data_IF_599571708082
#
_entry.id   IF_599571708082
#
_cell.length_a   1.000
_cell.length_b   1.000
_cell.length_c   1.000
_cell.angle_alpha   90.00
_cell.angle_beta   90.00
_cell.angle_gamma   90.00
#
_symmetry.space_group_name_H-M   'P 1'
#
loop_
_entity.id
_entity.type
_entity.pdbx_description
1 polymer ?
#
# COMPACT_ATOMS: atom_id res chain seq x y z
N UNK A 1 -10.45 7.76 6.27
CA UNK A 1 -9.77 6.31 5.85
C UNK A 1 -10.16 5.18 6.77
N UNK A 2 -10.39 4.24 6.98
CA UNK A 2 -10.76 3.19 7.88
C UNK A 2 -8.98 2.56 8.45
N UNK A 3 -9.18 2.67 10.34
CA UNK A 3 -7.58 2.36 10.69
C UNK A 3 -7.26 0.53 9.95
N UNK A 4 -6.12 0.25 9.92
CA UNK A 4 -5.85 -0.65 9.25
C UNK A 4 -5.76 -1.64 10.77
N UNK A 5 -5.84 -1.53 11.74
CA UNK A 5 -6.04 -2.26 13.30
C UNK A 5 -7.04 -1.60 13.88
N UNK A 6 -7.96 -2.15 14.52
CA UNK A 6 -9.08 -1.64 15.81
C UNK A 6 -8.01 -1.15 17.57
N UNK A 7 -8.74 -0.86 18.14
CA UNK A 7 -8.73 -0.70 19.85
C UNK A 7 -8.70 -1.67 20.19
N UNK A 8 -9.55 -2.94 20.33
CA UNK A 8 -9.61 -4.11 20.79
C UNK A 8 -8.41 -4.86 20.20
N UNK A 9 -7.58 -4.89 19.00
CA UNK A 9 -6.73 -5.55 18.73
C UNK A 9 -4.87 -5.18 19.52
N UNK A 10 -5.37 -4.04 19.92
CA UNK A 10 -4.42 -3.33 20.98
C UNK A 10 -4.65 -3.51 22.28
N UNK A 11 -5.68 -3.72 22.88
CA UNK A 11 -6.59 -4.41 23.99
C UNK A 11 -6.01 -6.00 24.31
N UNK A 12 -6.15 -6.76 23.10
CA UNK A 12 -5.89 -8.17 23.16
C UNK A 12 -3.95 -8.06 23.28
N UNK A 13 -3.74 -7.49 23.22
CA UNK A 13 -1.75 -7.44 23.24
C UNK A 13 -1.52 -6.83 24.47
N UNK A 14 -2.06 -5.77 24.79
CA UNK A 14 -1.48 -5.28 26.22
C UNK A 14 -2.18 -6.73 27.00
N UNK A 15 -3.12 -6.93 27.16
CA UNK A 15 -4.07 -8.09 27.60
C UNK A 15 -4.15 -7.54 28.86
N UNK A 16 -4.70 -5.73 28.71
CA UNK A 16 -5.84 -4.80 29.41
C UNK A 16 -6.66 -4.31 28.84
N UNK A 17 -7.39 -3.81 29.39
CA UNK A 17 -8.45 -2.33 28.68
C UNK A 17 -7.62 -1.30 28.44
N UNK A 18 -7.64 -0.59 27.52
CA UNK A 18 -7.09 0.80 27.65
C UNK A 18 -7.76 1.66 28.95
N UNK A 19 -7.04 2.54 29.26
CA UNK A 19 -7.41 4.01 30.12
C UNK A 19 -8.16 4.93 29.06
N UNK A 20 -9.63 5.74 29.58
CA UNK A 20 -9.58 6.74 29.12
C UNK A 20 -8.96 7.81 27.83
N UNK A 21 -7.74 8.21 28.96
CA UNK A 21 -6.55 8.72 28.30
C UNK A 21 -6.33 8.47 27.35
N UNK A 22 -5.99 6.85 27.33
CA UNK A 22 -5.29 6.52 26.32
C UNK A 22 -6.62 5.94 25.02
N UNK A 23 -7.39 5.73 25.22
CA UNK A 23 -8.90 5.63 23.98
C UNK A 23 -9.32 7.17 23.05
N UNK A 24 -8.94 8.31 23.81
CA UNK A 24 -8.93 9.55 23.47
C UNK A 24 -7.85 9.76 22.33
N UNK A 25 -6.48 9.04 22.54
CA UNK A 25 -5.26 9.26 21.93
C UNK A 25 -5.39 7.95 20.73
N UNK A 26 -5.77 7.12 20.66
CA UNK A 26 -5.30 5.39 20.49
C UNK A 26 -6.19 5.84 18.97
N UNK A 27 -7.17 6.04 18.53
CA UNK A 27 -8.03 6.39 17.64
C UNK A 27 -6.90 7.35 15.90
N UNK A 28 -6.10 8.74 16.78
CA UNK A 28 -5.61 9.40 15.97
C UNK A 28 -3.86 8.65 16.01
N UNK A 29 -3.36 7.88 16.64
CA UNK A 29 -1.96 7.44 16.57
C UNK A 29 -2.62 6.04 15.59
N UNK A 30 -3.51 5.32 15.43
CA UNK A 30 -4.00 4.30 14.76
C UNK A 30 -4.05 4.80 13.32
N UNK A 31 -4.63 5.86 13.20
CA UNK A 31 -4.85 6.58 11.79
C UNK A 31 -2.93 6.82 11.07
N UNK A 32 -2.29 7.74 12.00
CA UNK A 32 -1.03 7.56 11.97
C UNK A 32 -0.30 6.88 11.53
N UNK A 33 -0.43 5.80 11.78
CA UNK A 33 0.28 4.15 12.09
C UNK A 33 -0.11 3.63 10.30
N UNK A 34 -1.29 3.50 10.46
CA UNK A 34 -2.09 2.97 9.14
C UNK A 34 -1.28 3.61 7.84
N UNK A 35 -1.42 5.54 8.11
CA UNK A 35 -1.05 5.93 6.88
C UNK A 35 0.46 6.13 6.70
N UNK A 36 1.15 5.86 7.47
CA UNK A 36 3.18 5.08 7.38
C UNK A 36 3.30 4.25 6.99
N UNK A 37 2.20 2.91 7.21
CA UNK A 37 2.35 1.62 6.77
C UNK A 37 2.14 1.53 5.45
N UNK A 38 0.38 2.12 4.62
CA UNK A 38 0.15 2.18 3.40
C UNK A 38 1.06 3.56 2.51
N UNK A 39 1.89 4.15 3.27
CA UNK A 39 3.03 4.85 2.59
C UNK A 39 3.99 4.38 1.90
N UNK A 40 4.51 3.72 3.31
CA UNK A 40 5.98 2.78 3.30
C UNK A 40 5.73 1.29 2.14
N UNK A 41 4.52 0.89 2.39
CA UNK A 41 3.74 -0.29 1.12
C UNK A 41 3.49 0.02 -0.05
N UNK A 42 2.49 1.00 -0.38
CA UNK A 42 2.18 1.39 -1.28
C UNK A 42 1.17 0.70 -2.20
N UNK A 43 0.41 0.41 -0.80
CA UNK A 43 -0.79 -0.40 -0.77
C UNK A 43 -1.81 -0.41 -0.02
N UNK A 44 -2.87 -0.26 -0.44
CA UNK A 44 -4.31 0.05 0.06
C UNK A 44 -4.75 -1.65 0.32
N UNK A 45 -4.33 -2.01 1.74
CA UNK A 45 -5.39 -3.35 2.42
C UNK A 45 -6.47 -3.49 2.09
N UNK A 46 -7.32 -2.35 2.05
CA UNK A 46 -9.07 -2.84 2.13
C UNK A 46 -9.50 -3.39 0.56
N UNK A 47 -10.45 -4.10 0.97
CA UNK A 47 -11.17 -4.78 -0.67
C UNK A 47 -11.59 -3.34 -1.12
N UNK A 48 -11.15 -3.03 -2.56
CA UNK A 48 -12.25 -1.91 -2.98
C UNK A 48 -12.01 -1.99 -4.55
N UNK A 49 -12.91 -1.28 -4.91
CA UNK A 49 -12.62 -1.22 -6.80
C UNK A 49 -11.60 0.12 -7.04
N UNK A 50 -11.04 0.37 -8.30
CA UNK A 50 -10.34 1.30 -8.49
C UNK A 50 -10.50 1.40 -9.84
N UNK A 51 -10.39 2.85 -10.21
CA UNK A 51 -10.31 2.95 -11.65
C UNK A 51 -8.91 4.35 -11.72
N UNK A 52 -7.94 3.56 -12.78
CA UNK A 52 -6.67 4.30 -12.68
C UNK A 52 -6.46 4.31 -14.51
N UNK A 53 -5.46 5.54 -15.08
CA UNK A 53 -4.32 5.34 -16.35
C UNK A 53 -3.43 5.12 -15.85
N UNK A 54 -2.98 3.91 -16.51
CA UNK A 54 -1.65 3.48 -16.65
C UNK A 54 -1.18 2.93 -17.26
N UNK A 55 0.56 3.39 -17.45
CA UNK A 55 1.13 3.21 -18.47
C UNK A 55 1.57 2.10 -19.45
N UNK A 56 1.14 2.11 -20.49
CA UNK A 56 1.75 0.34 -21.01
C UNK A 56 2.90 0.71 -21.75
N UNK A 57 3.72 -0.57 -21.34
CA UNK A 57 5.01 -0.64 -21.59
C UNK A 57 4.80 -2.43 -22.11
N UNK A 58 5.81 -2.17 -23.00
CA UNK A 58 5.75 -3.49 -24.16
C UNK A 58 4.56 -4.41 -24.46
N UNK A 59 3.16 -3.95 -24.55
CA UNK A 59 2.32 -4.33 -24.40
C UNK A 59 1.73 -4.63 -23.31
N UNK A 60 2.60 -4.44 -22.05
CA UNK A 60 1.72 -4.77 -20.85
C UNK A 60 1.32 -3.35 -19.79
N UNK A 61 0.16 -4.03 -19.06
CA UNK A 61 0.36 -2.74 -17.86
C UNK A 61 -0.12 -3.83 -16.74
N UNK A 62 0.82 -2.99 -15.58
CA UNK A 62 0.96 -3.33 -14.45
C UNK A 62 -0.19 -2.39 -13.24
N UNK A 63 -0.93 -3.49 -12.38
CA UNK A 63 -1.57 -3.03 -11.54
C UNK A 63 -0.91 -2.60 -10.33
N UNK A 64 -0.83 -1.16 -9.58
CA UNK A 64 -0.13 -1.00 -8.69
C UNK A 64 -0.56 -1.67 -7.43
N UNK A 65 -2.05 -2.06 -7.51
CA UNK A 65 -2.64 -2.92 -5.52
C UNK A 65 -2.61 -3.85 -5.93
N UNK A 66 -2.72 -4.70 -4.69
CA UNK A 66 -2.61 -5.68 -4.72
C UNK A 66 -3.12 -6.35 -3.54
N UNK A 67 -3.21 -7.67 -3.47
CA UNK A 67 -4.19 -8.81 -4.24
C UNK A 67 -4.52 -7.93 -5.49
N UNK A 68 -4.71 -8.59 -6.34
CA UNK A 68 -5.97 -7.80 -7.43
C UNK A 68 -6.70 -9.22 -7.82
N UNK A 69 -7.89 -8.72 -7.15
CA UNK A 69 -9.12 -10.27 -7.28
C UNK A 69 -9.83 -9.85 -9.03
N UNK A 70 -9.74 -9.24 -9.51
CA UNK A 70 -10.59 -9.18 -10.85
C UNK A 70 -10.45 -7.73 -11.36
N UNK A 71 -10.37 -8.02 -12.69
CA UNK A 71 -10.18 -6.81 -13.71
C UNK A 71 -11.63 -6.83 -14.33
N UNK A 72 -12.25 -5.83 -14.50
CA UNK A 72 -13.41 -5.76 -15.36
C UNK A 72 -13.18 -4.59 -15.96
N UNK A 73 -12.66 -4.04 -16.13
CA UNK A 73 -12.32 -3.24 -17.18
C UNK A 73 -11.17 -2.48 -17.67
N UNK A 74 -10.48 -3.03 -19.43
CA UNK A 74 -9.64 -2.12 -20.19
C UNK A 74 -9.90 -1.14 -20.93
N UNK A 75 -9.77 -0.20 -21.16
CA UNK A 75 -9.93 1.01 -22.44
C UNK A 75 -8.58 1.74 -22.68
N UNK A 76 -8.13 1.58 -24.33
CA UNK A 76 -6.87 2.49 -24.14
C UNK A 76 -7.41 4.22 -24.24
N UNK A 77 -6.58 4.84 -23.59
CA UNK A 77 -6.57 6.59 -23.23
C UNK A 77 -6.27 6.32 -25.00
N UNK A 78 -6.71 8.05 -25.40
CA UNK A 78 -7.03 8.69 -26.44
C UNK A 78 -5.29 9.18 -26.02
N UNK A 79 -4.89 10.16 -27.54
CA UNK A 79 -3.76 11.07 -27.53
C UNK A 79 -4.13 12.46 -26.07
N UNK A 80 -5.79 12.61 -26.28
CA UNK A 80 -5.92 13.88 -25.92
C UNK A 80 -6.20 13.59 -23.82
N UNK A 81 -6.12 12.35 -23.59
CA UNK A 81 -6.35 11.99 -22.59
C UNK A 81 -7.83 11.50 -22.08
N UNK A 82 -8.64 11.33 -22.84
CA UNK A 82 -10.04 10.87 -22.54
C UNK A 82 -9.92 9.43 -23.01
N UNK A 83 -10.64 8.81 -21.92
CA UNK A 83 -11.45 7.71 -21.39
C UNK A 83 -11.88 6.80 -22.71
N UNK A 84 -11.79 5.85 -23.52
CA UNK A 84 -13.23 5.48 -24.16
C UNK A 84 -13.93 4.77 -23.91
N UNK A 85 -14.73 4.83 -24.29
CA UNK A 85 -16.04 3.46 -24.02
C UNK A 85 -16.05 2.69 -24.79
N UNK A 86 -15.18 1.91 -25.39
CA UNK A 86 -14.99 0.72 -26.05
C UNK A 86 -13.87 0.27 -24.93
N UNK A 87 -14.26 -1.12 -25.03
CA UNK A 87 -13.10 -1.58 -24.11
C UNK A 87 -11.88 -3.13 -25.07
N UNK A 88 -10.95 -3.31 -24.58
CA UNK A 88 -10.10 -3.88 -25.39
C UNK A 88 -9.90 -5.21 -25.13
N UNK A 89 -9.60 -6.39 -25.92
CA UNK A 89 -8.93 -7.51 -25.57
C UNK A 89 -8.11 -7.66 -24.19
N UNK A 90 -8.08 -8.16 -23.08
CA UNK A 90 -6.76 -8.57 -22.62
C UNK A 90 -6.55 -9.76 -21.98
N UNK A 91 -5.54 -10.00 -21.74
CA UNK A 91 -4.77 -11.29 -20.94
C UNK A 91 -4.45 -10.77 -19.43
N UNK A 92 -5.18 -11.44 -18.42
CA UNK A 92 -4.84 -10.90 -16.98
C UNK A 92 -4.14 -12.29 -16.91
N UNK A 93 -2.69 -12.32 -16.21
CA UNK A 93 -1.60 -12.98 -15.50
C UNK A 93 -2.21 -13.85 -14.53
N UNK A 94 -3.14 -13.34 -13.38
CA UNK A 94 -4.02 -13.71 -12.68
C UNK A 94 -2.85 -12.85 -10.70
N UNK A 95 -2.15 -12.05 -10.90
CA UNK A 95 -1.26 -11.87 -10.44
C UNK A 95 -1.46 -10.26 -10.15
N UNK A 96 -1.09 -9.61 -11.09
CA UNK A 96 -1.13 -7.86 -11.19
C UNK A 96 -0.54 -7.48 -12.76
N UNK A 97 -0.24 -8.14 -13.84
CA UNK A 97 -0.23 -7.48 -15.17
C UNK A 97 -0.98 -7.82 -16.36
N UNK A 98 -1.54 -6.84 -16.89
CA UNK A 98 -2.28 -7.06 -18.35
C UNK A 98 -1.93 -7.22 -19.06
N UNK A 99 -1.89 -7.90 -20.26
CA UNK A 99 -1.00 -8.31 -21.42
C UNK A 99 -2.26 -7.63 -22.69
N UNK A 100 -2.12 -6.77 -23.20
CA UNK A 100 -2.44 -6.28 -24.71
C UNK A 100 -2.09 -6.94 -26.03
N UNK A 101 -1.38 -7.70 -25.91
CA UNK A 101 -0.73 -8.09 -27.21
C UNK A 101 -1.04 -9.50 -27.42
N UNK A 102 -1.87 -10.03 -26.16
CA UNK A 102 -2.31 -11.53 -26.11
C UNK A 102 -3.21 -12.37 -26.50
N UNK A 103 -4.15 -11.69 -27.57
CA UNK A 103 -4.71 -11.98 -28.62
C UNK A 103 -4.41 -12.08 -29.60
N UNK A 104 -4.07 -13.11 -30.47
CA UNK A 104 -3.95 -13.06 -32.09
C UNK A 104 -3.73 -11.72 -32.50
N UNK A 105 -3.08 -11.37 -33.59
CA UNK A 105 -3.14 -10.08 -34.47
C UNK A 105 -4.09 -9.94 -34.41
N UNK A 106 -4.66 -8.41 -34.26
CA UNK A 106 -6.08 -7.77 -34.11
C UNK A 106 -6.82 -8.09 -35.84
N UNK A 107 -6.83 -8.81 -36.16
CA UNK A 107 -7.47 -9.31 -38.00
C UNK A 107 -9.04 -9.04 -37.22
N UNK A 108 -9.48 -7.89 -37.56
CA UNK A 108 -10.95 -7.04 -38.05
C UNK A 108 -10.75 -6.20 -36.37
N UNK A 109 -9.83 -5.56 -36.07
CA UNK A 109 -9.78 -4.23 -35.56
C UNK A 109 -10.44 -3.08 -36.20
N UNK A 110 -11.19 -2.33 -35.75
CA UNK A 110 -11.97 -1.51 -36.80
C UNK A 110 -10.08 -0.42 -37.45
N UNK A 111 -10.36 0.12 -38.78
CA UNK A 111 -9.09 0.31 -39.25
C UNK A 111 -8.40 1.77 -38.64
N UNK A 112 -8.99 2.40 -37.62
CA UNK A 112 -8.54 3.26 -36.69
C UNK A 112 -7.58 2.53 -35.62
N UNK A 113 -7.92 1.44 -35.33
CA UNK A 113 -7.34 0.29 -34.07
C UNK A 113 -5.93 -0.20 -35.15
N UNK A 114 -5.49 -0.23 -35.98
CA UNK A 114 -4.26 -0.44 -36.68
C UNK A 114 -3.03 0.40 -36.27
N UNK A 115 -3.93 2.02 -36.37
CA UNK A 115 -2.39 2.56 -35.38
C UNK A 115 -2.38 2.66 -34.41
N UNK A 116 -2.74 1.83 -33.51
CA UNK A 116 -2.22 1.31 -32.48
C UNK A 116 -0.53 1.08 -32.15
N UNK A 117 -0.07 0.74 -33.25
CA UNK A 117 1.58 0.73 -33.27
C UNK A 117 2.42 1.75 -32.90
N UNK A 118 1.56 2.97 -32.51
CA UNK A 118 2.46 4.17 -32.89
C UNK A 118 2.14 4.88 -31.80
N UNK A 119 0.57 5.15 -31.02
CA UNK A 119 0.27 6.68 -30.41
C UNK A 119 -0.42 5.57 -28.82
N UNK A 120 -0.67 4.88 -28.87
CA UNK A 120 -1.55 4.28 -27.55
C UNK A 120 -0.37 3.99 -25.97
N UNK A 121 0.20 5.00 -25.28
CA UNK A 121 0.93 5.15 -24.31
C UNK A 121 0.07 4.70 -23.07
N UNK A 122 -1.07 4.65 -22.99
CA UNK A 122 -1.97 4.63 -21.73
C UNK A 122 -3.31 3.89 -22.00
N UNK A 123 -3.62 3.13 -20.89
CA UNK A 123 -4.53 2.29 -21.06
C UNK A 123 -5.64 2.93 -19.65
N UNK A 124 -6.85 3.33 -19.74
CA UNK A 124 -7.46 3.54 -18.34
C UNK A 124 -7.87 1.62 -17.86
N UNK A 125 -8.11 1.19 -16.87
CA UNK A 125 -8.28 0.09 -16.46
C UNK A 125 -8.75 0.35 -14.88
N UNK A 126 -10.14 -0.40 -14.79
CA UNK A 126 -10.46 -0.95 -13.74
C UNK A 126 -10.69 -2.33 -13.24
N UNK A 127 -10.26 -2.51 -12.13
CA UNK A 127 -10.18 -3.31 -10.83
C UNK A 127 -10.62 -3.07 -9.75
N UNK A 128 -10.76 -4.55 -9.16
CA UNK A 128 -10.61 -4.92 -7.96
C UNK A 128 -9.81 -5.31 -7.29
N UNK A 129 -9.16 -4.95 -6.31
CA UNK A 129 -7.98 -5.12 -5.40
C UNK A 129 -7.91 -4.88 -4.03
N UNK A 130 -6.93 -5.37 -2.93
CA UNK A 130 -7.06 -5.32 -1.53
C UNK A 130 -7.80 -6.85 -1.02
N UNK A 131 -7.65 -6.76 0.19
CA UNK A 131 -7.45 -7.87 1.41
C UNK A 131 -8.93 -7.84 1.73
N UNK A 132 -10.04 -9.00 1.59
CA UNK A 132 -11.81 -8.72 2.62
C UNK A 132 -11.40 -8.78 3.97
N UNK A 133 -10.30 -8.90 4.48
CA UNK A 133 -9.50 -8.39 6.09
C UNK A 133 -8.00 -7.70 6.04
N UNK A 134 -7.63 -7.15 6.15
CA UNK A 134 -6.13 -6.67 6.60
C UNK A 134 -5.14 -8.34 7.44
N UNK A 135 -4.38 -8.35 6.34
CA UNK A 135 -3.54 -9.45 7.05
C UNK A 135 -3.09 -9.20 8.16
N UNK A 136 -3.34 -10.13 9.00
CA UNK A 136 -2.49 -10.56 10.86
C UNK A 136 -0.81 -9.76 11.25
N UNK A 137 -0.16 -9.69 10.40
CA UNK A 137 1.12 -9.42 10.71
C UNK A 137 1.10 -7.79 10.37
N UNK A 138 0.19 -7.21 9.02
CA UNK A 138 -0.10 -5.56 8.95
C UNK A 138 -0.50 -5.17 10.42
N UNK A 139 -1.75 -6.12 10.90
CA UNK A 139 -1.90 -5.50 12.23
C UNK A 139 -1.11 -5.68 13.31
N UNK A 140 -0.26 -6.36 12.83
CA UNK A 140 0.54 -6.77 14.59
C UNK A 140 1.97 -5.54 14.01
N UNK A 141 2.37 -5.08 13.36
CA UNK A 141 3.06 -4.08 13.03
C UNK A 141 2.55 -2.74 13.17
N UNK A 142 1.52 -2.43 12.90
CA UNK A 142 0.32 -1.02 13.48
C UNK A 142 -0.11 -1.13 14.60
N UNK A 143 0.14 -2.07 15.27
CA UNK A 143 -0.46 -2.41 17.11
C UNK A 143 0.85 -2.25 17.89
N UNK A 144 2.02 -2.76 17.04
CA UNK A 144 3.37 -2.84 17.87
C UNK A 144 3.74 -1.27 17.73
N UNK A 145 3.36 -0.02 16.68
CA UNK A 145 3.97 0.96 16.63
C UNK A 145 3.20 1.83 17.26
N UNK A 146 1.93 1.90 17.48
CA UNK A 146 0.74 2.23 18.34
C UNK A 146 1.29 1.91 20.06
N UNK A 147 1.26 0.92 20.63
CA UNK A 147 1.96 0.25 21.63
C UNK A 147 2.95 1.06 22.22
N UNK A 148 3.83 0.97 21.47
CA UNK A 148 5.46 1.69 21.72
C UNK A 148 5.27 3.35 21.97
N UNK A 149 4.47 3.97 21.06
CA UNK A 149 3.68 5.32 21.27
C UNK A 149 3.31 5.11 22.86
N UNK A 150 2.17 4.78 22.85
CA UNK A 150 1.26 4.47 24.28
C UNK A 150 2.04 4.33 25.53
N UNK A 151 3.30 3.43 25.47
CA UNK A 151 4.27 3.06 26.59
C UNK A 151 5.58 4.00 26.40
N UNK A 152 5.42 4.85 25.90
CA UNK A 152 6.63 6.13 26.10
C UNK A 152 6.26 6.61 27.35
N UNK A 153 7.36 6.81 28.00
CA UNK A 153 6.97 7.79 29.21
C UNK A 153 6.94 9.15 28.57
N UNK A 154 5.90 9.88 28.88
CA UNK A 154 5.67 11.28 28.09
C UNK A 154 6.60 12.56 29.26
N UNK A 155 7.22 12.20 29.69
CA UNK A 155 8.28 13.31 30.29
C UNK A 155 9.03 13.66 29.08
N UNK A 156 8.84 15.00 28.91
CA UNK A 156 10.33 15.62 27.93
C UNK A 156 11.32 16.03 27.70
N UNK A 157 12.34 15.62 27.51
CA UNK A 157 13.50 15.96 27.77
C UNK A 157 14.56 14.98 28.85
N UNK A 158 14.36 13.72 28.91
CA UNK A 158 15.31 12.96 30.34
C UNK A 158 15.48 12.15 29.10
N UNK A 159 17.18 12.33 28.93
CA UNK A 159 18.08 12.18 27.93
C UNK A 159 18.44 10.69 28.27
N UNK A 160 18.76 11.03 29.76
CA UNK A 160 19.14 9.90 30.69
C UNK A 160 18.90 10.44 32.04
N UNK A 161 18.07 9.30 32.82
CA UNK A 161 18.22 9.49 34.43
C UNK A 161 19.46 8.52 35.12
N UNK A 162 19.79 8.97 35.80
CA UNK A 162 20.81 8.64 36.47
C UNK A 162 20.08 8.08 38.03
N UNK A 163 19.87 6.63 38.13
CA UNK A 163 18.84 6.26 39.20
C UNK A 163 20.26 5.42 39.63
N UNK A 164 20.84 5.25 40.47
CA UNK A 164 21.44 4.20 41.43
C UNK A 164 22.67 3.17 40.85
N UNK A 165 23.59 3.83 39.55
CA UNK A 165 24.43 3.31 39.16
C UNK A 165 23.89 2.25 37.90
N UNK A 166 22.82 2.45 37.85
CA UNK A 166 22.23 1.79 36.29
C UNK A 166 22.24 2.71 35.06
N UNK A 167 22.62 2.65 33.92
CA UNK A 167 22.71 3.71 32.87
C UNK A 167 21.66 3.11 32.26
N UNK A 168 20.42 3.47 31.72
CA UNK A 168 19.38 2.82 30.92
C UNK A 168 19.55 4.26 29.75
N UNK A 169 20.08 3.25 28.40
CA UNK A 169 20.06 5.01 27.26
C UNK A 169 18.58 4.46 26.30
N UNK A 170 17.99 5.01 26.02
CA UNK A 170 16.79 4.91 25.47
C UNK A 170 16.90 5.07 23.70
N UNK A 171 16.63 4.70 23.02
CA UNK A 171 16.78 4.71 21.59
C UNK A 171 15.95 5.74 20.87
N UNK A 172 16.66 6.66 20.18
CA UNK A 172 16.18 8.48 20.17
C UNK A 172 14.93 8.22 19.01
N UNK A 173 14.81 7.42 18.38
CA UNK A 173 12.86 6.81 18.16
C UNK A 173 11.92 6.64 19.05
N UNK A 174 12.36 6.56 19.90
CA UNK A 174 11.52 6.62 21.29
C UNK A 174 10.68 8.14 22.25
N UNK A 175 11.91 8.10 21.63
CA UNK A 175 11.94 10.09 22.81
C UNK A 175 11.22 11.18 22.31
N UNK A 176 10.93 10.58 20.86
CA UNK A 176 9.50 12.05 20.16
C UNK A 176 8.45 11.82 20.02
N UNK A 177 7.47 10.25 20.40
CA UNK A 177 6.70 10.40 20.50
C UNK A 177 5.92 9.68 19.51
N UNK A 178 6.71 10.04 18.57
CA UNK A 178 6.52 9.85 17.07
C UNK A 178 5.88 8.21 16.70
N UNK A 179 5.44 8.21 15.57
CA UNK A 179 4.81 6.69 15.22
C UNK A 179 5.79 6.31 14.01
N UNK A 180 6.51 5.08 14.45
CA UNK A 180 7.97 4.83 13.45
C UNK A 180 7.95 3.31 12.99
N UNK A 181 8.53 3.61 12.29
CA UNK A 181 8.64 2.13 11.31
C UNK A 181 10.18 1.43 12.08
N UNK A 182 10.43 0.43 12.52
CA UNK A 182 11.38 -0.30 12.86
C UNK A 182 12.12 -1.01 11.69
N UNK A 183 13.18 -1.31 11.52
CA UNK A 183 14.17 -2.30 10.92
C UNK A 183 13.07 -3.29 10.73
N UNK A 184 12.61 -3.73 11.60
CA UNK A 184 12.06 -5.19 11.71
C UNK A 184 10.61 -5.44 11.26
N UNK A 185 9.74 -4.31 11.66
CA UNK A 185 8.58 -3.82 11.26
C UNK A 185 8.88 -3.22 9.60
N UNK A 186 9.79 -3.05 8.81
CA UNK A 186 10.02 -3.07 7.18
C UNK A 186 10.40 -4.31 6.98
N UNK A 187 11.22 -4.88 7.40
CA UNK A 187 11.01 -6.46 6.93
C UNK A 187 9.97 -7.48 6.93
N UNK A 188 9.11 -7.18 7.55
CA UNK A 188 7.86 -7.69 7.78
C UNK A 188 7.03 -7.57 6.21
N UNK A 189 7.23 -5.56 6.62
CA UNK A 189 6.07 -5.19 5.43
C UNK A 189 6.75 -4.92 4.21
N UNK A 190 7.95 -5.65 3.79
CA UNK A 190 8.45 -5.49 2.53
C UNK A 190 8.23 -6.84 1.46
N UNK A 191 7.07 -7.47 2.04
CA UNK A 191 7.02 -8.45 1.29
C UNK A 191 5.61 -7.91 0.10
N UNK A 192 4.81 -6.71 1.00
CA UNK A 192 3.71 -6.03 0.66
C UNK A 192 4.18 -4.56 -0.36
N UNK A 193 5.48 -4.48 -0.32
CA UNK A 193 5.86 -3.68 -0.80
C UNK A 193 6.16 -3.42 -2.10
N UNK A 194 5.37 -2.89 -3.19
CA UNK A 194 5.73 -2.79 -4.93
C UNK A 194 6.99 -1.84 -5.31
N UNK A 195 7.80 -3.09 -5.59
CA UNK A 195 8.98 -2.89 -5.71
C UNK A 195 9.40 -2.00 -7.58
N UNK A 196 9.86 -0.92 -7.53
CA UNK A 196 10.03 0.14 -8.24
C UNK A 196 11.08 -0.98 -9.27
N UNK A 197 11.09 -1.50 -10.10
CA UNK A 197 12.33 -2.44 -11.49
C UNK A 197 12.92 -1.09 -11.74
N UNK A 198 13.74 -0.61 -11.25
CA UNK A 198 14.85 0.18 -12.26
C UNK A 198 15.35 -0.63 -13.08
N UNK A 199 15.21 -0.30 -14.51
CA UNK A 199 16.06 -1.16 -15.83
C UNK A 199 17.05 -0.31 -15.73
N UNK A 200 18.20 -0.55 -15.69
CA UNK A 200 19.36 0.08 -15.87
C UNK A 200 19.32 -0.50 -17.60
N UNK A 201 19.75 0.37 -18.40
CA UNK A 201 19.77 0.32 -19.80
C UNK A 201 21.39 0.08 -19.99
N UNK A 202 21.19 -1.00 -20.69
CA UNK A 202 23.15 -1.28 -21.17
C UNK A 202 23.25 -0.18 -22.22
N UNK A 203 24.11 0.35 -22.24
CA UNK A 203 24.80 1.54 -22.89
C UNK A 203 26.26 0.32 -23.66
#
# INVERSE_FOLDING_TARGET
>A
MAALASQTDIEARLGRALTTAEEDRVEAVLDDASAIVRNYTRQDFGQQESTQILRIINGRVRLPQRPVLSVSAVGIVDPWGQSPPAQVPYMFDGIDSINLTGGDVLLNAPEWWADLDAAATTAEVTWTHGYATTPGDVVAVVCGMVIRQLLVPQQPGVRSEQAGGESISYADALMTGTVTLTRDDRRILNRYRTRAATVQLPW
#
